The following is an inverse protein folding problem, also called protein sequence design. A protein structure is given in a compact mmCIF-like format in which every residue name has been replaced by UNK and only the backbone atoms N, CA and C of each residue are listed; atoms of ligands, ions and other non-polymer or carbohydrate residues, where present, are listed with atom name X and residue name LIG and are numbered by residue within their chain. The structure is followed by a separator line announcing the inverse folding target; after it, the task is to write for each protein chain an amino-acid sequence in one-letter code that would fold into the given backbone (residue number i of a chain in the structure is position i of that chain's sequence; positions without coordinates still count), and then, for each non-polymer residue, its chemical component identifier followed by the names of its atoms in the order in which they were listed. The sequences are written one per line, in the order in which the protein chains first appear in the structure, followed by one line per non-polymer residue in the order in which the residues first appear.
data_IF_774506367974
#
_entry.id   IF_774506367974
#
_cell.length_a   1.000
_cell.length_b   1.000
_cell.length_c   1.000
_cell.angle_alpha   90.00
_cell.angle_beta   90.00
_cell.angle_gamma   90.00
#
_symmetry.space_group_name_H-M   'P 1'
#
loop_
_entity.id
_entity.type
_entity.pdbx_description
1 polymer ?
#
# COMPACT_ATOMS: atom_id res chain seq x y z
N UNK A 1 -21.44 -15.50 -17.53
CA UNK A 1 -20.56 -15.19 -16.76
C UNK A 1 -21.52 -14.13 -16.25
N UNK A 2 -20.60 -13.72 -14.45
CA UNK A 2 -21.28 -12.95 -13.73
C UNK A 2 -20.61 -11.37 -14.08
N UNK A 3 -21.15 -10.59 -14.63
CA UNK A 3 -20.25 -9.34 -14.79
C UNK A 3 -20.09 -8.74 -13.26
N UNK A 4 -18.68 -8.42 -13.14
CA UNK A 4 -17.72 -8.18 -12.02
C UNK A 4 -18.15 -6.38 -12.12
N UNK A 5 -19.02 -5.97 -10.88
CA UNK A 5 -19.68 -4.37 -10.70
C UNK A 5 -18.90 -3.78 -9.25
N UNK A 6 -18.24 -4.47 -8.82
CA UNK A 6 -17.99 -3.92 -7.18
C UNK A 6 -16.19 -4.26 -7.34
N UNK A 7 -15.33 -3.80 -7.42
CA UNK A 7 -14.10 -4.19 -7.21
C UNK A 7 -13.65 -3.08 -5.38
N UNK A 8 -12.52 -3.84 -4.52
CA UNK A 8 -11.96 -3.52 -3.89
C UNK A 8 -10.67 -3.29 -3.93
N UNK A 9 -9.72 -2.34 -3.98
CA UNK A 9 -8.35 -2.33 -4.40
C UNK A 9 -7.96 -2.28 -2.51
N UNK A 10 -6.42 -2.90 -2.33
CA UNK A 10 -5.99 -3.29 -0.96
C UNK A 10 -4.54 -2.49 -1.08
N UNK A 11 -4.44 -1.68 -0.35
CA UNK A 11 -3.39 -0.61 -0.55
C UNK A 11 -3.59 0.27 -1.58
N UNK A 12 -2.78 1.56 -0.88
CA UNK A 12 -2.79 3.25 -1.70
C UNK A 12 -1.01 3.68 -1.90
N UNK A 13 -0.30 2.62 -2.16
CA UNK A 13 1.03 2.45 -3.02
C UNK A 13 0.82 2.73 -4.59
N UNK A 14 2.33 3.19 -5.21
CA UNK A 14 2.14 2.50 -6.79
C UNK A 14 1.38 1.92 -7.26
N UNK A 15 1.28 0.73 -7.04
CA UNK A 15 0.26 -0.27 -7.78
C UNK A 15 -1.05 -0.07 -7.42
N UNK A 16 -1.35 0.26 -6.34
CA UNK A 16 -3.21 0.54 -6.01
C UNK A 16 -3.54 1.68 -6.99
N UNK A 17 -2.47 3.06 -6.76
CA UNK A 17 -2.58 3.88 -7.24
C UNK A 17 -3.43 4.01 -8.74
N UNK A 18 -2.05 3.28 -9.36
CA UNK A 18 -2.52 2.90 -10.79
C UNK A 18 -3.71 2.16 -11.15
N UNK A 19 -3.83 1.33 -10.41
CA UNK A 19 -4.82 0.19 -10.80
C UNK A 19 -6.35 0.70 -10.57
N UNK A 20 -6.54 2.02 -9.58
CA UNK A 20 -7.38 2.89 -9.69
C UNK A 20 -7.83 3.91 -10.12
N UNK A 21 -6.42 4.36 -10.65
CA UNK A 21 -6.76 5.49 -11.98
C UNK A 21 -7.19 3.97 -13.45
N UNK A 22 -6.79 3.10 -13.55
CA UNK A 22 -7.38 2.45 -14.58
C UNK A 22 -8.36 1.66 -14.70
N UNK A 23 -9.32 0.93 -13.42
CA UNK A 23 -10.29 0.65 -13.20
C UNK A 23 -11.60 1.74 -13.18
N UNK A 24 -11.28 2.86 -13.11
CA UNK A 24 -11.86 4.36 -12.86
C UNK A 24 -12.25 4.53 -14.44
N UNK A 25 -10.77 4.65 -15.16
CA UNK A 25 -11.03 4.92 -16.93
C UNK A 25 -11.70 3.90 -18.02
N UNK A 26 -12.26 2.30 -17.26
CA UNK A 26 -12.82 0.97 -17.84
C UNK A 26 -14.22 2.28 -17.49
N UNK A 27 -14.79 2.82 -16.70
CA UNK A 27 -16.29 2.89 -16.43
C UNK A 27 -17.52 1.74 -16.36
N UNK A 28 -16.83 0.78 -15.98
CA UNK A 28 -17.40 -0.54 -16.12
C UNK A 28 -17.97 -0.83 -14.83
N UNK A 29 -17.44 -0.86 -13.67
CA UNK A 29 -17.55 -0.78 -12.58
C UNK A 29 -18.76 0.29 -11.70
N UNK A 30 -19.79 0.04 -11.08
CA UNK A 30 -20.49 0.81 -10.59
C UNK A 30 -19.88 1.36 -9.11
N UNK A 31 -19.39 0.75 -8.29
CA UNK A 31 -18.36 1.04 -6.98
C UNK A 31 -16.93 0.25 -7.39
N UNK A 32 -15.88 1.70 -6.63
CA UNK A 32 -14.78 1.04 -6.36
C UNK A 32 -14.11 1.40 -5.06
N UNK A 33 -13.35 1.02 -4.08
CA UNK A 33 -12.93 0.96 -2.87
C UNK A 33 -11.77 0.63 -2.66
N UNK A 34 -11.11 1.25 -2.00
CA UNK A 34 -9.15 1.24 -1.46
C UNK A 34 -10.20 1.48 -0.62
N UNK A 35 -8.57 0.92 0.21
CA UNK A 35 -8.62 -0.05 1.86
C UNK A 35 -7.14 0.59 2.01
N UNK A 36 -6.44 1.39 2.56
CA UNK A 36 -5.07 1.95 2.86
C UNK A 36 -5.01 1.91 4.44
N UNK A 37 -4.15 0.93 4.84
CA UNK A 37 -3.71 0.85 6.38
C UNK A 37 -3.02 2.21 7.32
N UNK A 38 -2.41 2.89 6.22
CA UNK A 38 -1.76 4.36 6.33
C UNK A 38 -2.53 6.05 6.79
N UNK A 39 -2.07 6.41 7.02
CA UNK A 39 -2.80 7.96 6.84
C UNK A 39 -3.28 8.78 5.62
N UNK A 40 -2.28 7.99 4.71
CA UNK A 40 -2.22 8.91 3.62
C UNK A 40 -1.56 7.68 2.64
N UNK A 41 -1.66 8.16 0.74
CA UNK A 41 -0.91 7.15 -0.08
C UNK A 41 0.18 7.37 -0.77
N UNK A 42 0.91 6.27 -0.73
CA UNK A 42 2.70 6.59 -0.98
C UNK A 42 2.86 5.29 -0.94
N UNK A 43 2.42 4.31 -0.27
CA UNK A 43 3.06 2.99 0.18
C UNK A 43 3.98 3.29 1.05
N UNK A 44 5.39 2.15 0.46
CA UNK A 44 6.67 2.46 1.22
C UNK A 44 7.11 4.04 0.82
N UNK A 45 6.95 4.91 0.17
CA UNK A 45 7.16 6.42 -0.06
C UNK A 45 6.41 7.25 1.03
N UNK A 46 5.84 7.20 1.86
CA UNK A 46 5.12 7.75 3.34
C UNK A 46 6.20 7.35 4.26
N UNK A 47 6.52 7.99 3.96
CA UNK A 47 8.35 8.46 4.61
C UNK A 47 7.64 8.99 6.43
N UNK A 48 8.17 7.81 7.32
CA UNK A 48 8.24 8.71 8.74
C UNK A 48 8.24 9.82 9.30
N UNK A 49 7.48 10.41 10.20
CA UNK A 49 7.94 11.43 10.90
C UNK A 49 8.78 11.38 12.22
N UNK A 50 8.75 10.04 12.18
CA UNK A 50 9.08 9.50 13.80
C UNK A 50 10.25 8.46 13.77
N UNK A 51 11.15 8.27 14.47
CA UNK A 51 11.99 6.78 14.25
C UNK A 51 11.27 5.83 15.07
N UNK A 52 11.39 4.86 14.03
CA UNK A 52 10.76 3.54 13.95
C UNK A 52 10.61 2.75 15.16
N UNK A 53 9.89 1.88 15.93
CA UNK A 53 10.05 1.53 17.59
C UNK A 53 11.26 0.42 16.89
N UNK A 54 12.17 -0.02 18.22
CA UNK A 54 12.85 -0.96 18.35
C UNK A 54 12.44 -2.27 18.06
N UNK A 55 13.14 -2.96 17.00
CA UNK A 55 13.26 -4.59 16.56
C UNK A 55 12.51 -4.92 17.94
N UNK A 56 11.90 -6.03 18.19
CA UNK A 56 11.42 -7.00 18.87
C UNK A 56 11.31 -8.28 18.83
N UNK A 57 11.53 -9.04 19.64
CA UNK A 57 11.18 -10.31 18.89
C UNK A 57 12.21 -10.85 18.01
N UNK A 58 13.64 -10.35 17.85
CA UNK A 58 14.10 -11.07 16.92
C UNK A 58 13.92 -12.58 16.61
N UNK A 59 13.53 -13.77 17.36
CA UNK A 59 13.35 -15.08 17.06
C UNK A 59 12.57 -15.40 16.35
N UNK A 60 11.14 -14.52 16.02
CA UNK A 60 10.01 -14.61 15.22
C UNK A 60 10.21 -13.92 13.89
N UNK A 61 11.06 -13.27 14.08
CA UNK A 61 11.62 -11.96 13.18
C UNK A 61 12.44 -13.38 11.92
N UNK A 62 13.37 -13.66 12.72
CA UNK A 62 13.99 -14.82 11.90
C UNK A 62 13.49 -15.89 11.72
N UNK A 63 12.53 -16.93 12.04
CA UNK A 63 11.55 -17.65 11.93
C UNK A 63 10.30 -16.93 10.56
N UNK A 64 10.47 -15.87 10.44
CA UNK A 64 9.21 -15.36 9.32
C UNK A 64 7.67 -14.85 10.48
N UNK A 65 7.69 -15.50 11.45
CA UNK A 65 6.68 -15.74 12.31
C UNK A 65 6.11 -14.37 13.31
N UNK A 66 6.76 -13.24 13.12
CA UNK A 66 6.62 -11.92 13.62
C UNK A 66 5.24 -10.91 13.16
N UNK A 67 4.58 -11.31 12.56
CA UNK A 67 3.10 -11.01 11.97
C UNK A 67 1.88 -11.85 12.10
N UNK A 68 1.82 -12.34 13.22
CA UNK A 68 0.38 -13.06 13.22
C UNK A 68 -0.77 -12.66 12.84
N UNK A 69 -1.90 -13.09 12.48
CA UNK A 69 -3.33 -12.64 12.33
C UNK A 69 -3.84 -12.06 13.75
N UNK A 70 -4.61 -10.88 13.40
CA UNK A 70 -5.28 -10.76 14.52
C UNK A 70 -6.50 -11.12 14.89
N UNK A 71 -6.56 -11.30 16.11
CA UNK A 71 -7.80 -11.63 16.79
C UNK A 71 -9.08 -11.02 16.49
N UNK A 72 -10.11 -11.66 15.55
CA UNK A 72 -11.05 -11.08 14.97
C UNK A 72 -12.63 -11.02 15.92
N UNK A 73 -13.21 -9.98 16.02
CA UNK A 73 -14.36 -10.08 16.94
C UNK A 73 -15.54 -10.94 16.26
N UNK A 74 -16.02 -12.10 17.29
CA UNK A 74 -17.34 -12.57 16.55
C UNK A 74 -18.47 -12.43 16.45
N UNK A 75 -18.63 -10.84 16.47
CA UNK A 75 -19.94 -10.14 15.67
C UNK A 75 -19.71 -8.91 15.50
N UNK A 76 -19.73 -8.02 14.52
CA UNK A 76 -19.40 -7.40 13.33
C UNK A 76 -20.80 -6.76 12.93
N UNK A 77 -20.88 -5.14 13.13
CA UNK A 77 -19.47 -4.44 13.55
C UNK A 77 -19.59 -4.37 15.00
N UNK A 78 -18.31 -4.02 15.42
CA UNK A 78 -17.69 -4.16 16.72
C UNK A 78 -16.80 -2.94 17.33
N UNK A 79 -16.59 -2.55 17.94
CA UNK A 79 -15.40 -1.58 18.52
C UNK A 79 -14.49 -2.49 19.90
N UNK A 80 -13.00 -2.45 19.79
CA UNK A 80 -12.07 -3.28 20.57
C UNK A 80 -11.44 -2.23 21.27
N UNK A 81 -10.93 -2.97 22.34
CA UNK A 81 -9.37 -1.58 22.57
C UNK A 81 -8.56 -1.69 21.54
N UNK A 82 -7.70 -0.46 21.28
CA UNK A 82 -6.38 -0.36 19.98
C UNK A 82 -5.82 -1.79 20.29
N UNK A 83 -5.80 -1.93 18.78
CA UNK A 83 -4.55 -3.18 19.01
C UNK A 83 -3.45 -2.39 19.74
N UNK A 84 -2.51 -3.00 20.29
CA UNK A 84 -0.85 -3.13 20.77
C UNK A 84 0.03 -4.09 19.53
N UNK A 85 -0.09 -4.84 18.99
CA UNK A 85 0.52 -6.06 18.10
C UNK A 85 1.28 -4.78 17.26
N UNK A 86 2.65 -4.63 16.85
CA UNK A 86 3.04 -4.18 16.01
C UNK A 86 2.62 -4.62 14.36
N UNK A 87 2.08 -4.02 13.36
CA UNK A 87 1.86 -4.21 12.08
C UNK A 87 2.43 -4.09 10.96
N UNK A 88 4.03 -3.65 11.29
CA UNK A 88 5.21 -3.21 10.18
C UNK A 88 4.30 -2.22 9.37
N UNK A 89 3.95 -1.10 9.68
CA UNK A 89 3.30 -0.50 8.55
C UNK A 89 4.65 0.47 8.36
N UNK A 90 5.89 0.55 9.49
CA UNK A 90 6.36 1.78 9.06
C UNK A 90 7.37 2.06 7.68
N UNK A 91 7.17 3.11 7.38
CA UNK A 91 8.32 3.13 6.16
C UNK A 91 9.66 2.82 5.79
N UNK A 92 9.96 2.26 5.16
CA UNK A 92 11.69 1.54 4.77
C UNK A 92 12.15 3.10 4.58
N UNK A 93 11.90 4.05 4.08
CA UNK A 93 12.68 5.08 3.46
C UNK A 93 13.34 6.26 4.70
N UNK A 94 14.36 6.76 4.64
CA UNK A 94 15.27 7.19 4.93
C UNK A 94 15.63 8.82 4.81
N UNK A 95 15.97 9.26 5.71
CA UNK A 95 15.60 11.22 5.37
C UNK A 95 16.28 12.03 4.04
N UNK A 96 17.39 10.86 3.08
CA UNK A 96 18.25 11.75 2.08
C UNK A 96 18.12 10.58 1.08
N UNK A 97 16.93 9.61 1.15
CA UNK A 97 16.85 8.31 0.28
C UNK A 97 16.41 9.15 -1.60
N UNK A 98 17.38 9.19 -1.83
CA UNK A 98 16.81 9.15 -3.69
C UNK A 98 16.65 8.15 -4.66
N UNK A 99 16.07 8.17 -5.30
CA UNK A 99 15.64 7.04 -6.19
C UNK A 99 17.41 6.29 -6.60
N UNK A 100 17.28 4.57 -6.95
CA UNK A 100 18.19 4.35 -7.70
C UNK A 100 18.26 3.85 -8.88
N UNK A 101 16.50 4.74 -9.24
CA UNK A 101 16.63 4.13 -10.92
C UNK A 101 16.34 5.36 -11.71
N UNK A 102 16.34 6.00 -12.92
CA UNK A 102 16.29 6.65 -13.82
C UNK A 102 14.38 7.21 -13.82
N UNK A 103 14.02 8.26 -13.54
CA UNK A 103 12.78 8.59 -13.49
C UNK A 103 12.06 8.23 -14.44
N UNK A 104 12.49 7.81 -15.91
CA UNK A 104 11.88 7.77 -16.96
C UNK A 104 11.32 6.33 -16.99
N UNK A 105 12.29 5.02 -16.82
CA UNK A 105 11.59 4.00 -16.77
C UNK A 105 11.43 3.84 -15.49
N UNK A 106 11.24 4.28 -14.36
CA UNK A 106 10.80 4.51 -13.19
C UNK A 106 8.95 5.47 -13.05
N UNK A 107 8.98 5.56 -14.70
CA UNK A 107 7.48 6.37 -14.05
C UNK A 107 6.54 5.43 -15.12
N UNK A 108 4.96 5.81 -14.46
CA UNK A 108 4.04 4.83 -15.55
C UNK A 108 4.20 5.48 -17.00
N UNK A 109 3.60 4.55 -17.80
CA UNK A 109 4.11 4.97 -19.17
C UNK A 109 2.90 6.10 -19.94
N UNK A 110 2.03 6.83 -18.68
CA UNK A 110 1.16 7.70 -18.81
C UNK A 110 1.25 8.97 -17.92
N UNK A 111 2.28 8.48 -16.72
CA UNK A 111 2.05 9.80 -15.94
C UNK A 111 3.78 9.45 -15.71
N UNK A 112 4.40 10.61 -16.19
CA UNK A 112 5.65 11.06 -16.22
C UNK A 112 6.17 11.26 -14.85
N UNK A 113 6.95 11.05 -13.83
CA UNK A 113 7.11 11.41 -12.25
C UNK A 113 7.73 13.01 -12.65
N UNK A 114 7.22 13.87 -11.99
CA UNK A 114 8.25 15.19 -11.90
C UNK A 114 9.70 15.59 -12.23
N UNK A 115 9.99 16.20 -12.81
CA UNK A 115 11.63 16.64 -13.11
C UNK A 115 12.41 17.33 -12.02
N UNK A 116 11.62 16.97 -10.82
CA UNK A 116 12.72 18.18 -9.51
C UNK A 116 13.18 17.39 -9.13
N UNK A 117 14.69 18.01 -9.08
CA UNK A 117 15.67 17.28 -8.65
C UNK A 117 16.06 18.44 -7.37
N UNK A 118 17.04 17.32 -6.48
CA UNK A 118 16.97 17.69 -5.15
C UNK A 118 18.75 18.43 -5.40
N UNK A 119 18.67 19.44 -4.13
CA UNK A 119 20.07 20.38 -4.58
C UNK A 119 21.15 19.12 -4.50
N UNK A 120 21.02 18.56 -3.45
CA UNK A 120 22.26 17.19 -3.33
C UNK A 120 22.13 16.36 -4.59
N UNK A 121 21.21 15.98 -5.13
CA UNK A 121 21.47 14.84 -6.48
C UNK A 121 21.71 15.85 -7.51
N UNK A 122 21.82 17.30 -7.54
CA UNK A 122 22.45 18.01 -8.24
C UNK A 122 23.57 18.55 -8.20
N UNK A 123 24.19 18.14 -7.32
CA UNK A 123 25.75 18.91 -6.63
C UNK A 123 26.14 17.82 -6.88
N UNK A 124 25.73 16.21 -6.91
CA UNK A 124 26.70 15.00 -7.18
C UNK A 124 26.57 14.46 -8.36
N UNK A 125 25.56 14.71 -9.21
CA UNK A 125 25.34 14.16 -10.05
C UNK A 125 25.03 15.38 -11.87
N UNK A 126 25.32 16.47 -11.43
CA UNK A 126 24.69 17.64 -12.30
C UNK A 126 23.15 17.85 -12.47
N UNK A 127 22.93 18.98 -13.57
CA UNK A 127 21.39 19.29 -13.79
C UNK A 127 20.62 18.28 -13.89
N UNK A 128 21.11 17.26 -14.79
CA UNK A 128 20.30 16.45 -15.56
C UNK A 128 20.31 14.91 -15.08
N UNK A 129 20.28 14.98 -13.78
CA UNK A 129 20.25 14.09 -12.99
C UNK A 129 19.12 13.08 -13.22
N UNK A 130 19.18 12.33 -12.91
CA UNK A 130 18.36 11.09 -13.43
C UNK A 130 16.97 10.90 -12.24
N UNK A 131 17.70 10.68 -11.19
CA UNK A 131 17.28 10.52 -9.78
C UNK A 131 16.97 11.79 -9.54
N UNK A 132 15.55 10.75 -8.35
CA UNK A 132 14.25 11.68 -7.35
C UNK A 132 14.73 11.49 -6.19
N UNK A 133 14.51 12.65 -5.56
CA UNK A 133 14.14 12.70 -3.80
C UNK A 133 13.43 12.02 -3.41
N UNK A 134 13.15 10.88 -2.26
CA UNK A 134 11.62 10.47 -1.85
C UNK A 134 10.55 11.13 -2.27
N UNK A 135 10.26 12.15 -1.62
CA UNK A 135 8.92 13.08 -1.31
C UNK A 135 8.89 13.32 -2.48
N UNK A 136 9.81 13.38 -3.51
CA UNK A 136 8.89 14.15 -5.24
C UNK A 136 8.13 12.57 -5.51
N UNK A 137 8.57 11.76 -5.12
CA UNK A 137 7.88 9.95 -5.77
C UNK A 137 6.83 10.20 -4.68
N UNK A 138 6.68 10.53 -3.10
CA UNK A 138 5.49 10.62 -2.48
C UNK A 138 4.27 11.32 -3.04
N UNK A 139 4.88 13.00 -3.54
CA UNK A 139 4.01 13.83 -3.89
C UNK A 139 3.51 13.44 -5.24
N UNK A 140 4.19 12.71 -6.12
CA UNK A 140 3.41 12.38 -7.50
C UNK A 140 2.51 10.71 -7.06
N UNK A 141 3.25 10.08 -6.54
CA UNK A 141 1.79 9.03 -5.84
C UNK A 141 0.39 9.55 -5.02
N UNK A 142 0.89 10.56 -4.43
CA UNK A 142 -0.41 11.43 -4.08
C UNK A 142 -1.31 12.16 -5.27
N UNK A 143 -0.48 12.46 -5.88
CA UNK A 143 -1.41 13.32 -6.97
C UNK A 143 -2.22 12.33 -7.76
N UNK A 144 -1.64 10.93 -8.03
CA UNK A 144 -2.56 10.03 -8.79
C UNK A 144 -3.68 9.73 -8.42
N UNK A 145 -3.75 10.02 -7.00
CA UNK A 145 -5.29 9.64 -5.95
C UNK A 145 -5.86 11.18 -5.97
N UNK A 146 -5.09 11.96 -5.67
CA UNK A 146 -5.89 13.39 -5.43
C UNK A 146 -6.75 14.00 -6.71
N UNK A 147 -6.35 13.23 -7.83
CA UNK A 147 -7.02 13.87 -8.78
C UNK A 147 -8.48 12.71 -9.38
N UNK A 148 -9.06 13.69 -10.28
CA UNK A 148 -10.25 12.90 -11.05
C UNK A 148 -11.34 12.57 -9.88
N UNK A 149 -11.35 13.00 -8.59
CA UNK A 149 -12.11 12.34 -7.21
C UNK A 149 -11.41 11.08 -6.59
N UNK A 150 -10.70 10.68 -7.44
CA UNK A 150 -10.52 8.97 -6.60
C UNK A 150 -10.03 9.36 -5.09
N UNK A 151 -9.41 10.44 -4.52
CA UNK A 151 -9.54 10.25 -3.06
C UNK A 151 -10.82 10.02 -2.20
N UNK A 152 -12.29 9.82 -3.35
CA UNK A 152 -13.34 9.72 -2.32
C UNK A 152 -13.56 8.40 -2.23
N UNK A 153 -13.01 7.60 -2.76
CA UNK A 153 -12.76 5.63 -2.77
C UNK A 153 -12.34 5.50 -1.75
N UNK A 154 -11.11 6.56 -1.24
CA UNK A 154 -10.08 5.58 -0.36
C UNK A 154 -10.62 6.04 0.79
N UNK A 155 -11.03 4.38 1.66
CA UNK A 155 -10.27 4.34 2.73
C UNK A 155 -9.07 4.30 3.85
N UNK A 156 -8.63 5.69 4.09
CA UNK A 156 -7.38 5.35 4.60
C UNK A 156 -7.28 5.07 6.56
N UNK A 157 -6.34 5.17 7.11
CA UNK A 157 -5.93 4.36 8.66
C UNK A 157 -6.64 2.88 8.17
N UNK A 158 -7.28 2.03 7.76
CA UNK A 158 -7.89 1.46 6.93
C UNK A 158 -7.34 -0.02 6.72
N UNK A 159 -7.35 -1.25 7.63
CA UNK A 159 -6.58 -2.06 7.59
C UNK A 159 -7.98 -3.06 7.26
N UNK A 160 -7.19 -4.34 5.86
CA UNK A 160 -8.48 -5.29 5.57
C UNK A 160 -7.21 -6.38 6.07
N UNK A 161 -8.08 -7.04 7.42
CA UNK A 161 -7.72 -8.08 8.45
C UNK A 161 -8.46 -9.12 7.45
N UNK A 162 -8.95 -9.68 7.17
CA UNK A 162 -9.20 -10.91 6.20
C UNK A 162 -10.09 -10.46 4.81
N UNK A 163 -9.88 -11.51 4.02
CA UNK A 163 -10.71 -11.76 2.61
C UNK A 163 -11.27 -13.10 2.23
N UNK A 164 -12.38 -13.31 2.49
CA UNK A 164 -13.04 -14.35 2.18
C UNK A 164 -13.58 -14.82 1.18
N UNK A 165 -13.86 -15.56 0.05
CA UNK A 165 -14.66 -15.97 -0.74
C UNK A 165 -15.87 -16.60 -0.89
N UNK A 166 -17.28 -15.55 -0.31
CA UNK A 166 -18.46 -16.37 -0.27
C UNK A 166 -19.36 -16.76 -1.04
N UNK A 167 -19.60 -17.18 -1.70
CA UNK A 167 -20.27 -18.11 -3.29
C UNK A 167 -19.65 -17.09 -4.39
N UNK A 168 -20.24 -15.84 -4.91
CA UNK A 168 -20.12 -15.19 -5.90
C UNK A 168 -19.76 -13.95 -5.26
N UNK A 169 -19.25 -13.65 -3.75
CA UNK A 169 -18.74 -12.20 -3.38
C UNK A 169 -17.12 -12.17 -2.73
N UNK A 170 -16.31 -11.42 -2.79
CA UNK A 170 -15.63 -11.27 -1.74
C UNK A 170 -15.82 -10.26 -0.12
N UNK A 171 -16.28 -11.14 0.69
CA UNK A 171 -16.09 -10.51 1.94
C UNK A 171 -14.94 -9.95 2.69
N UNK A 172 -14.59 -8.74 2.78
CA UNK A 172 -13.37 -8.03 3.46
C UNK A 172 -14.04 -7.83 4.77
N UNK A 173 -13.40 -8.16 5.75
CA UNK A 173 -13.13 -7.69 7.46
C UNK A 173 -11.86 -6.58 7.19
N UNK A 174 -12.90 -5.43 8.05
CA UNK A 174 -11.89 -3.85 8.04
C UNK A 174 -11.82 -3.66 9.27
N UNK A 175 -10.84 -3.21 9.90
CA UNK A 175 -10.36 -2.69 11.14
C UNK A 175 -9.80 -1.50 10.42
N UNK A 176 -10.55 0.03 11.02
CA UNK A 176 -9.55 1.49 11.61
C UNK A 176 -9.28 1.49 12.56
N UNK A 177 -7.87 2.01 12.54
CA UNK A 177 -7.09 2.18 13.48
C UNK A 177 -8.14 3.33 14.45
N UNK A 178 -7.95 3.69 15.33
CA UNK A 178 -8.61 4.92 15.82
C UNK A 178 -7.60 4.95 17.35
N UNK A 179 -7.60 6.22 17.93
CA UNK A 179 -6.85 6.62 19.18
C UNK A 179 -7.04 6.14 20.60
N UNK A 180 -7.73 4.99 20.68
CA UNK A 180 -8.14 4.94 21.64
C UNK A 180 -9.19 3.30 21.53
N UNK A 181 -9.62 3.52 20.48
CA UNK A 181 -10.53 1.98 20.18
C UNK A 181 -10.35 1.85 18.60
N UNK A 182 -10.37 0.66 17.69
CA UNK A 182 -10.25 0.02 16.53
C UNK A 182 -12.08 0.12 16.59
N UNK A 183 -12.30 0.51 15.08
CA UNK A 183 -13.60 -0.08 14.72
C UNK A 183 -13.38 -1.34 13.34
N UNK A 184 -14.33 -2.17 13.68
CA UNK A 184 -14.06 -2.99 13.03
C UNK A 184 -15.60 -3.62 12.56
N UNK A 185 -15.73 -3.84 10.90
CA UNK A 185 -17.07 -3.70 10.13
C UNK A 185 -16.19 -4.98 9.07
N UNK A 186 -17.72 -5.10 7.63
CA UNK A 186 -17.33 -5.89 7.16
C UNK A 186 -17.87 -5.61 5.64
N UNK A 187 -17.35 -5.56 4.68
CA UNK A 187 -18.18 -5.18 3.36
C UNK A 187 -18.01 -5.95 2.27
N UNK A 188 -19.03 -6.73 1.45
CA UNK A 188 -18.88 -7.15 0.23
C UNK A 188 -18.78 -6.95 -0.83
N UNK A 189 -17.95 -7.40 -1.78
CA UNK A 189 -17.62 -6.88 -3.22
C UNK A 189 -17.45 -8.03 -4.39
N UNK A 190 -18.59 -7.77 -5.24
CA UNK A 190 -19.14 -9.02 -6.48
C UNK A 190 -17.90 -9.41 -6.72
N UNK A 191 -17.48 -10.74 -7.13
CA UNK A 191 -16.62 -11.94 -7.68
C UNK A 191 -16.20 -10.99 -9.12
N UNK A 192 -14.96 -10.95 -9.70
CA UNK A 192 -14.00 -11.21 -10.09
C UNK A 192 -12.82 -10.64 -10.08
N UNK A 193 -11.64 -11.44 -10.64
CA UNK A 193 -10.45 -11.25 -10.02
C UNK A 193 -10.06 -9.79 -9.00
N UNK A 194 -10.42 -10.53 -8.01
CA UNK A 194 -9.44 -9.22 -6.84
C UNK A 194 -8.25 -9.82 -7.28
N UNK A 195 -7.40 -9.40 -8.15
CA UNK A 195 -6.09 -8.82 -7.30
C UNK A 195 -6.02 -7.83 -6.17
N UNK A 196 -6.10 -8.85 -5.08
CA UNK A 196 -5.50 -8.37 -3.99
C UNK A 196 -3.92 -8.10 -4.52
N UNK A 197 -3.73 -7.24 -4.59
CA UNK A 197 -2.31 -6.97 -5.55
C UNK A 197 -1.78 -6.62 -3.96
N UNK A 198 -1.11 -7.38 -3.17
CA UNK A 198 -0.40 -7.66 -2.07
C UNK A 198 0.68 -8.03 -2.99
N UNK A 199 1.08 -6.83 -3.21
CA UNK A 199 3.07 -6.89 -3.53
C UNK A 199 3.46 -7.16 -2.06
N UNK A 200 3.34 -8.56 -1.54
CA UNK A 200 4.55 -8.99 -0.63
C UNK A 200 6.09 -8.90 -1.60
N UNK A 201 6.78 -7.59 -1.13
CA UNK A 201 8.23 -7.71 -1.43
C UNK A 201 9.11 -9.45 -1.52
N UNK A 202 8.45 -9.51 -3.11
CA UNK A 202 9.37 -11.04 -3.44
C UNK A 202 10.86 -11.43 -2.66
N UNK A 203 11.26 -12.39 -2.29
CA UNK A 203 12.57 -12.78 -1.59
C UNK A 203 13.25 -12.94 -2.82
N UNK A 204 14.88 -12.58 -2.56
CA UNK A 204 16.05 -13.05 -3.04
C UNK A 204 16.10 -14.24 -3.08
N UNK A 205 16.20 -14.79 -4.20
CA UNK A 205 16.13 -16.64 -4.36
C UNK A 205 18.26 -16.38 -4.36
N UNK A 206 18.27 -17.43 -3.12
CA UNK A 206 20.02 -17.68 -3.07
C UNK A 206 20.25 -18.83 -4.07
N UNK A 207 20.93 -18.31 -4.94
CA UNK A 207 21.85 -19.08 -6.15
C UNK A 207 22.41 -20.23 -5.48
N UNK A 208 22.23 -21.48 -5.27
CA UNK A 208 22.95 -22.61 -5.11
C UNK A 208 23.99 -22.69 -6.05
N UNK A 209 25.13 -22.75 -5.80
CA UNK A 209 26.45 -23.04 -7.02
C UNK A 209 26.46 -24.17 -7.17
N UNK A 210 26.11 -24.97 -8.26
CA UNK A 210 26.58 -26.38 -8.35
C UNK A 210 27.98 -26.08 -9.04
N UNK A 211 29.15 -26.26 -7.87
CA UNK A 211 30.74 -26.80 -8.21
C UNK A 211 30.49 -27.86 -9.02
N UNK A 212 31.23 -28.07 -9.96
CA UNK A 212 31.90 -28.74 -10.90
C UNK A 212 33.21 -29.71 -10.74
#
# INVERSE_FOLDING_TARGET
MVAIKRVAVIGAGPGGAIAVDALAKEKAFDLIRVFERREAAGGCWLGDTTPPPLLTDLEALANRTADPPVDIPDRLPAQTPKLTQPRFADSSVYPYLETNVDAIPMSFSQEPIPSDCSPHSVALHGEDTPFRHWTVIRRYLQSLLERDGYEDLVSYSTTVERVEKVGHEWKLTLRRDGERSDYWWTECQSTGNVHAVKLEDEEAQEEQGQDG
#
